data_IF_777638297276
#
_entry.id   IF_777638297276
#
_cell.length_a   1.000
_cell.length_b   1.000
_cell.length_c   1.000
_cell.angle_alpha   90.00
_cell.angle_beta   90.00
_cell.angle_gamma   90.00
#
_symmetry.space_group_name_H-M   'P 1'
#
loop_
_entity.id
_entity.type
_entity.pdbx_description
1 polymer ?
#
# COMPACT_ATOMS: atom_id res chain seq x y z
N UNK A 1 -20.03 -21.50 -29.60
CA UNK A 1 -19.79 -20.23 -28.95
C UNK A 1 -20.13 -20.52 -27.88
N UNK A 2 -19.29 -20.31 -26.58
CA UNK A 2 -19.40 -20.15 -25.08
C UNK A 2 -20.10 -18.85 -24.87
N UNK A 3 -21.86 -19.87 -24.47
CA UNK A 3 -22.77 -18.66 -23.74
C UNK A 3 -22.29 -17.52 -22.45
N UNK A 4 -22.41 -16.54 -22.30
CA UNK A 4 -21.81 -15.69 -21.24
C UNK A 4 -22.40 -15.82 -20.09
N UNK A 5 -22.34 -16.31 -19.12
CA UNK A 5 -22.92 -16.69 -17.92
C UNK A 5 -21.58 -16.57 -16.51
N UNK A 6 -22.31 -16.41 -15.79
CA UNK A 6 -21.17 -15.94 -14.08
C UNK A 6 -20.05 -17.14 -14.36
N UNK A 7 -20.78 -18.52 -14.16
CA UNK A 7 -19.81 -19.73 -14.57
C UNK A 7 -18.65 -19.50 -15.49
N UNK A 8 -18.71 -19.12 -16.34
CA UNK A 8 -18.11 -19.18 -17.22
C UNK A 8 -17.13 -18.04 -17.22
N UNK A 9 -17.73 -16.88 -16.07
CA UNK A 9 -16.41 -16.10 -16.40
C UNK A 9 -15.94 -16.06 -14.62
N UNK A 10 -16.25 -16.99 -13.69
CA UNK A 10 -15.83 -16.68 -12.66
C UNK A 10 -14.80 -18.05 -13.15
N UNK A 11 -14.95 -19.29 -14.09
CA UNK A 11 -13.97 -20.26 -14.38
C UNK A 11 -12.69 -19.81 -15.12
N UNK A 12 -12.80 -19.00 -16.41
CA UNK A 12 -11.97 -17.89 -16.57
C UNK A 12 -10.93 -17.25 -16.01
N UNK A 13 -11.81 -16.56 -14.87
CA UNK A 13 -10.92 -15.83 -13.88
C UNK A 13 -9.79 -16.82 -12.97
N UNK A 14 -10.63 -18.14 -12.54
CA UNK A 14 -9.58 -18.78 -12.00
C UNK A 14 -8.62 -19.55 -12.14
N UNK A 15 -8.90 -19.73 -13.72
CA UNK A 15 -8.26 -20.50 -14.82
C UNK A 15 -6.63 -19.61 -14.58
N UNK A 16 -7.08 -18.04 -15.05
CA UNK A 16 -6.04 -16.92 -15.34
C UNK A 16 -5.54 -17.19 -14.05
N UNK A 17 -6.31 -16.91 -12.66
CA UNK A 17 -5.31 -16.80 -11.61
C UNK A 17 -4.37 -18.06 -11.64
N UNK A 18 -4.75 -19.57 -11.73
CA UNK A 18 -3.81 -20.45 -11.87
C UNK A 18 -2.70 -20.51 -12.49
N UNK A 19 -3.25 -19.95 -13.85
CA UNK A 19 -2.43 -19.43 -15.18
C UNK A 19 -0.92 -18.88 -14.39
N UNK A 20 -1.36 -17.85 -14.00
CA UNK A 20 -0.23 -17.13 -13.35
C UNK A 20 1.05 -16.99 -12.19
N UNK A 21 0.54 -18.61 -11.43
CA UNK A 21 1.50 -18.73 -10.61
C UNK A 21 2.43 -19.80 -11.60
N UNK A 22 1.81 -20.49 -12.54
CA UNK A 22 2.75 -21.31 -13.16
C UNK A 22 3.14 -20.98 -14.33
N UNK A 23 3.24 -19.84 -14.65
CA UNK A 23 3.46 -19.33 -16.44
C UNK A 23 4.33 -17.92 -16.69
N UNK A 24 5.52 -18.06 -17.13
CA UNK A 24 6.52 -17.39 -17.47
C UNK A 24 5.81 -16.59 -18.60
N UNK A 25 4.35 -16.77 -18.86
CA UNK A 25 4.23 -16.62 -20.58
C UNK A 25 3.49 -15.29 -20.71
N UNK A 26 3.47 -14.42 -21.73
CA UNK A 26 3.11 -13.02 -21.84
C UNK A 26 1.76 -13.04 -22.28
N UNK A 27 0.86 -14.38 -22.77
CA UNK A 27 -1.05 -14.30 -22.96
C UNK A 27 -0.94 -14.66 -21.61
N UNK A 28 -2.60 -13.83 -21.48
CA UNK A 28 -3.14 -13.96 -20.68
C UNK A 28 -4.83 -14.55 -21.65
N UNK A 29 -5.07 -15.98 -22.00
CA UNK A 29 -6.14 -16.22 -22.80
C UNK A 29 -7.21 -16.36 -22.02
N UNK A 30 -7.01 -16.70 -20.70
CA UNK A 30 -8.14 -16.51 -19.59
C UNK A 30 -8.46 -15.60 -19.29
N UNK A 31 -7.92 -14.39 -18.57
CA UNK A 31 -8.47 -13.34 -18.48
C UNK A 31 -8.79 -12.65 -19.45
N UNK A 32 -8.53 -12.70 -20.55
CA UNK A 32 -8.96 -12.18 -21.80
C UNK A 32 -10.65 -12.86 -21.75
N UNK A 33 -10.99 -14.09 -21.73
CA UNK A 33 -12.10 -14.25 -21.91
C UNK A 33 -13.08 -14.21 -20.79
N UNK A 34 -12.39 -13.79 -19.31
CA UNK A 34 -13.09 -13.79 -18.36
C UNK A 34 -13.33 -12.37 -18.86
N UNK A 35 -12.73 -11.31 -18.65
CA UNK A 35 -13.01 -9.91 -19.31
C UNK A 35 -14.31 -9.89 -20.15
N UNK A 36 -13.88 -10.65 -21.40
CA UNK A 36 -15.06 -10.62 -22.46
C UNK A 36 -16.91 -11.22 -22.04
N UNK A 37 -16.30 -11.71 -21.13
CA UNK A 37 -17.60 -12.98 -20.36
C UNK A 37 -17.88 -11.15 -19.44
N UNK A 38 -17.53 -10.53 -18.55
CA UNK A 38 -18.05 -9.32 -17.04
C UNK A 38 -18.58 -8.23 -18.46
N UNK A 39 -18.06 -8.14 -19.81
CA UNK A 39 -18.54 -6.73 -19.97
C UNK A 39 -19.75 -7.78 -20.74
N UNK A 40 -19.87 -8.62 -21.41
CA UNK A 40 -21.49 -9.10 -21.72
C UNK A 40 -22.75 -9.34 -20.81
N UNK A 41 -21.69 -9.25 -19.47
CA UNK A 41 -23.04 -10.16 -18.42
C UNK A 41 -23.29 -8.65 -18.12
N UNK A 42 -22.46 -7.51 -17.72
CA UNK A 42 -22.31 -6.07 -16.90
C UNK A 42 -23.76 -5.33 -17.35
N UNK A 43 -23.97 -5.30 -18.81
CA UNK A 43 -25.72 -4.41 -19.06
C UNK A 43 -26.53 -5.17 -17.90
N UNK A 44 -26.78 -6.60 -18.09
CA UNK A 44 -27.74 -7.36 -17.20
C UNK A 44 -27.84 -7.24 -15.52
N UNK A 45 -26.60 -6.98 -15.13
CA UNK A 45 -26.43 -6.74 -13.69
C UNK A 45 -26.77 -5.44 -13.38
N UNK A 46 -26.83 -4.65 -14.24
CA UNK A 46 -26.81 -2.95 -14.05
C UNK A 46 -28.18 -3.44 -13.54
N UNK A 47 -28.93 -3.67 -14.80
CA UNK A 47 -30.69 -3.40 -14.57
C UNK A 47 -31.19 -4.24 -13.63
N UNK A 48 -30.49 -5.10 -12.92
CA UNK A 48 -31.34 -6.33 -12.06
C UNK A 48 -30.49 -5.78 -10.80
N UNK A 49 -29.63 -5.25 -10.33
CA UNK A 49 -29.15 -5.02 -8.71
C UNK A 49 -28.11 -3.78 -9.04
N UNK A 50 -28.51 -2.46 -8.84
CA UNK A 50 -27.67 -1.21 -8.76
C UNK A 50 -27.75 -1.03 -7.55
N UNK A 51 -26.67 -1.72 -6.97
CA UNK A 51 -26.13 -1.56 -5.32
C UNK A 51 -24.98 -0.79 -5.23
N UNK A 52 -24.50 0.38 -4.53
CA UNK A 52 -23.25 1.07 -4.33
C UNK A 52 -22.12 0.11 -3.68
N UNK A 53 -22.96 -1.23 -2.81
CA UNK A 53 -21.95 -2.00 -2.64
C UNK A 53 -21.09 -2.89 -3.37
N UNK A 54 -21.85 -2.99 -4.75
CA UNK A 54 -21.44 -3.98 -5.35
C UNK A 54 -20.54 -2.62 -6.86
N UNK A 55 -21.09 -1.52 -6.73
CA UNK A 55 -19.83 -0.65 -7.38
C UNK A 55 -18.07 -1.05 -6.90
N UNK A 56 -18.14 -0.60 -4.99
CA UNK A 56 -16.75 -0.95 -4.99
C UNK A 56 -16.43 -2.47 -4.75
N UNK A 57 -17.12 -3.63 -5.20
CA UNK A 57 -16.21 -4.79 -5.18
C UNK A 57 -15.30 -4.86 -6.65
N UNK A 58 -16.54 -4.71 -7.79
CA UNK A 58 -15.94 -4.41 -9.20
C UNK A 58 -14.87 -3.60 -9.01
N UNK A 59 -14.65 -2.66 -8.53
CA UNK A 59 -13.43 -1.47 -8.39
C UNK A 59 -12.44 -2.26 -7.74
N UNK A 60 -12.53 -2.81 -6.72
CA UNK A 60 -11.61 -3.48 -5.52
C UNK A 60 -10.76 -4.50 -6.71
N UNK A 61 -11.75 -5.43 -7.90
CA UNK A 61 -11.24 -6.38 -8.35
C UNK A 61 -10.94 -6.15 -9.79
N UNK A 62 -10.75 -4.96 -10.32
CA UNK A 62 -10.18 -3.79 -11.35
C UNK A 62 -8.87 -3.47 -11.00
N UNK A 63 -9.20 -3.05 -9.63
CA UNK A 63 -7.80 -2.66 -9.34
C UNK A 63 -6.81 -3.47 -9.00
N UNK A 64 -7.19 -4.44 -8.18
CA UNK A 64 -6.70 -5.73 -7.88
C UNK A 64 -6.10 -6.44 -9.62
N UNK A 65 -6.59 -6.52 -10.53
CA UNK A 65 -6.12 -6.83 -11.90
C UNK A 65 -5.21 -6.07 -12.32
N UNK A 66 -5.25 -4.67 -12.19
CA UNK A 66 -4.58 -3.49 -12.41
C UNK A 66 -3.40 -3.30 -11.81
N UNK A 67 -3.02 -3.89 -10.73
CA UNK A 67 -2.22 -4.13 -9.93
C UNK A 67 -1.16 -5.31 -10.01
N UNK A 68 -1.56 -6.29 -10.21
CA UNK A 68 -1.38 -7.66 -10.93
C UNK A 68 -0.83 -7.35 -11.84
N UNK A 69 -1.15 -6.51 -12.84
CA UNK A 69 -0.70 -6.46 -14.52
C UNK A 69 0.33 -5.79 -14.34
N UNK A 70 0.83 -4.71 -13.61
CA UNK A 70 1.40 -3.99 -13.42
C UNK A 70 2.76 -4.56 -12.76
N UNK A 71 2.35 -5.49 -11.80
CA UNK A 71 3.51 -6.51 -11.00
C UNK A 71 4.37 -7.37 -12.12
N UNK A 72 3.75 -8.29 -12.57
CA UNK A 72 4.04 -9.38 -13.34
C UNK A 72 4.43 -8.57 -15.22
N UNK A 73 4.23 -7.34 -15.18
CA UNK A 73 4.66 -6.16 -16.40
C UNK A 73 3.86 -6.99 -17.93
N UNK A 74 2.20 -7.74 -17.16
CA UNK A 74 1.78 -7.98 -18.47
C UNK A 74 0.95 -7.27 -19.42
N UNK A 75 -0.28 -7.12 -20.69
CA UNK A 75 -0.90 -6.69 -20.87
C UNK A 75 -2.12 -6.19 -19.86
N UNK A 76 -2.49 -4.92 -20.00
CA UNK A 76 -4.01 -4.88 -19.23
C UNK A 76 -5.31 -5.12 -20.57
N UNK A 77 -6.19 -5.52 -19.92
CA UNK A 77 -7.04 -6.86 -20.68
C UNK A 77 -8.14 -5.58 -20.62
N UNK A 78 -8.25 -4.48 -19.67
CA UNK A 78 -9.81 -3.91 -19.27
C UNK A 78 -9.32 -2.15 -19.92
N UNK A 79 -10.36 -1.88 -20.17
CA UNK A 79 -10.23 0.24 -20.56
C UNK A 79 -11.14 0.67 -19.53
N UNK A 80 -10.78 1.99 -19.75
CA UNK A 80 -11.70 2.92 -18.86
C UNK A 80 -12.80 2.49 -19.21
N UNK A 81 -13.63 2.17 -20.18
CA UNK A 81 -14.86 2.03 -20.65
C UNK A 81 -15.34 0.72 -19.66
N UNK A 82 -14.20 -0.40 -19.72
CA UNK A 82 -14.61 -1.04 -18.91
C UNK A 82 -15.27 -1.01 -17.59
N UNK A 83 -13.86 0.11 -16.70
CA UNK A 83 -14.18 0.42 -15.54
C UNK A 83 -15.48 0.76 -15.24
N UNK A 84 -15.93 2.15 -15.81
CA UNK A 84 -16.78 2.71 -15.85
C UNK A 84 -18.39 1.97 -16.28
N UNK A 85 -18.49 1.13 -16.74
CA UNK A 85 -19.48 -0.21 -17.01
C UNK A 85 -19.72 -1.27 -15.68
N UNK A 86 -18.06 -1.03 -15.08
CA UNK A 86 -18.52 -2.63 -13.88
C UNK A 86 -18.33 -1.78 -12.87
N UNK A 87 -17.19 -0.62 -12.44
CA UNK A 87 -17.70 -0.06 -11.17
C UNK A 87 -18.65 1.72 -10.99
N UNK A 88 -18.80 1.96 -11.84
CA UNK A 88 -19.82 2.87 -12.24
C UNK A 88 -19.45 4.13 -12.79
N UNK A 89 -20.16 5.13 -12.16
CA UNK A 89 -19.82 6.67 -12.90
C UNK A 89 -18.17 7.04 -12.64
N UNK A 90 -17.62 7.77 -13.16
CA UNK A 90 -16.42 8.29 -12.93
C UNK A 90 -16.83 9.30 -11.90
N UNK A 91 -15.81 8.74 -10.77
CA UNK A 91 -16.14 9.53 -9.16
C UNK A 91 -15.10 11.06 -9.29
N UNK A 92 -15.44 11.86 -7.79
CA UNK A 92 -14.73 13.54 -8.12
C UNK A 92 -13.19 13.02 -8.45
N UNK A 93 -12.48 14.12 -9.09
CA UNK A 93 -11.16 13.85 -9.38
C UNK A 93 -10.81 14.21 -7.80
N UNK A 94 -9.20 13.52 -7.81
CA UNK A 94 -8.43 13.21 -6.72
C UNK A 94 -8.40 14.79 -5.65
N UNK A 95 -8.32 15.73 -6.31
CA UNK A 95 -8.44 16.57 -5.59
C UNK A 95 -9.07 17.32 -4.82
N UNK A 96 -10.34 16.74 -5.32
CA UNK A 96 -11.83 17.36 -4.93
C UNK A 96 -12.02 16.16 -3.32
N UNK A 97 -11.71 15.21 -3.93
CA UNK A 97 -11.57 14.03 -2.74
C UNK A 97 -10.69 13.94 -1.63
N UNK A 98 -9.16 14.79 -1.76
CA UNK A 98 -8.55 15.36 -0.69
C UNK A 98 -9.20 16.21 -0.30
N UNK A 99 -9.80 17.44 -1.15
CA UNK A 99 -10.28 18.45 -0.12
C UNK A 99 -11.50 17.99 0.92
N UNK A 100 -12.28 17.29 -0.01
CA UNK A 100 -13.48 16.76 1.43
C UNK A 100 -12.70 15.71 2.43
N UNK A 101 -11.88 15.04 2.13
CA UNK A 101 -11.48 14.84 3.65
C UNK A 101 -10.62 15.47 4.33
N UNK A 102 -10.59 16.60 4.15
CA UNK A 102 -9.64 17.85 4.89
C UNK A 102 -10.61 18.44 5.67
N UNK A 103 -11.85 19.05 4.89
CA UNK A 103 -13.22 19.14 5.93
C UNK A 103 -13.40 18.49 6.63
N UNK A 104 -13.35 19.14 8.01
CA UNK A 104 -13.54 18.64 9.71
C UNK A 104 -15.35 18.35 9.33
N UNK A 105 -15.57 16.93 9.06
CA UNK A 105 -16.76 16.34 8.71
C UNK A 105 -17.42 15.81 10.51
N UNK A 106 -18.53 15.94 10.97
CA UNK A 106 -19.14 15.24 12.22
C UNK A 106 -19.67 14.02 11.40
N UNK A 107 -19.20 13.69 10.61
CA UNK A 107 -19.46 11.81 10.18
C UNK A 107 -18.10 11.16 10.72
N UNK A 108 -18.78 10.07 11.22
CA UNK A 108 -18.30 9.17 11.46
C UNK A 108 -17.19 8.55 11.14
N UNK A 109 -16.28 8.10 11.13
CA UNK A 109 -15.08 7.20 10.10
C UNK A 109 -15.09 6.46 9.34
N UNK A 110 -16.30 5.54 9.99
CA UNK A 110 -16.72 3.83 9.16
C UNK A 110 -17.58 5.37 7.84
N UNK A 111 -18.51 6.31 7.91
CA UNK A 111 -19.05 6.96 6.88
C UNK A 111 -18.29 7.75 5.65
N UNK A 112 -17.05 8.25 6.32
CA UNK A 112 -15.67 8.53 5.37
C UNK A 112 -15.18 7.96 4.54
N UNK A 113 -15.03 6.81 5.05
CA UNK A 113 -14.24 5.63 4.48
C UNK A 113 -15.60 5.23 3.17
N UNK A 114 -16.64 4.78 3.71
CA UNK A 114 -17.46 3.93 2.72
C UNK A 114 -17.48 5.07 1.53
N UNK A 115 -17.76 6.59 1.98
CA UNK A 115 -17.65 7.55 0.69
C UNK A 115 -16.62 7.67 -0.19
N UNK A 116 -15.68 7.69 0.54
CA UNK A 116 -14.04 7.46 -0.12
C UNK A 116 -13.32 6.45 -0.51
N UNK A 117 -13.26 5.32 -0.54
CA UNK A 117 -13.24 3.90 -0.81
C UNK A 117 -13.35 3.39 -2.56
N UNK A 118 -14.14 4.22 -2.93
CA UNK A 118 -14.71 3.86 -4.45
C UNK A 118 -13.82 4.94 -5.02
N UNK A 119 -14.07 6.47 -4.96
CA UNK A 119 -12.84 7.07 -5.38
C UNK A 119 -11.40 6.75 -5.45
N UNK A 120 -10.92 6.07 -4.61
CA UNK A 120 -9.59 6.41 -4.13
C UNK A 120 -9.18 4.96 -5.40
N UNK A 121 -9.80 3.55 -5.17
CA UNK A 121 -9.94 2.57 -6.16
C UNK A 121 -9.92 3.27 -7.39
N UNK A 122 -10.62 3.47 -7.74
CA UNK A 122 -10.67 4.37 -9.15
C UNK A 122 -9.34 5.14 -9.53
N UNK A 123 -9.06 5.36 -8.86
CA UNK A 123 -7.86 6.83 -9.27
C UNK A 123 -6.93 5.89 -8.87
N UNK A 124 -6.76 4.74 -8.15
CA UNK A 124 -5.26 4.15 -8.28
C UNK A 124 -5.56 3.02 -9.16
N UNK A 125 -6.54 2.38 -9.87
CA UNK A 125 -6.77 1.87 -11.08
C UNK A 125 -6.11 2.80 -12.34
N UNK A 126 -6.43 4.08 -12.42
CA UNK A 126 -6.80 4.99 -13.57
C UNK A 126 -4.95 4.68 -13.54
N UNK A 127 -4.18 5.18 -12.36
CA UNK A 127 -3.02 5.33 -12.14
C UNK A 127 -1.88 4.34 -12.62
N UNK A 128 -2.17 2.86 -12.23
CA UNK A 128 -2.07 1.75 -12.88
C UNK A 128 -1.55 1.37 -14.42
N UNK A 129 -2.75 2.23 -15.15
CA UNK A 129 -2.65 1.88 -16.66
C UNK A 129 -1.92 3.32 -16.93
N UNK A 130 -1.95 4.63 -16.39
CA UNK A 130 -1.22 5.58 -16.57
C UNK A 130 0.60 5.25 -16.88
N UNK A 131 0.69 4.82 -16.01
CA UNK A 131 2.10 3.62 -15.34
C UNK A 131 2.91 2.84 -16.42
N UNK A 132 1.73 1.73 -17.07
CA UNK A 132 1.94 1.25 -17.89
C UNK A 132 2.00 1.52 -19.58
N UNK A 133 0.98 2.75 -19.60
CA UNK A 133 1.07 3.16 -21.09
C UNK A 133 1.87 4.10 -21.34
N UNK A 134 2.79 4.66 -20.38
CA UNK A 134 3.13 6.08 -20.30
C UNK A 134 4.82 5.03 -19.51
N UNK A 135 5.07 4.70 -18.38
CA UNK A 135 6.85 4.01 -18.32
C UNK A 135 7.03 2.87 -17.99
N UNK A 136 6.12 1.76 -17.86
CA UNK A 136 6.25 0.52 -17.25
C UNK A 136 6.18 0.00 -18.60
N UNK A 137 5.04 0.15 -19.55
CA UNK A 137 4.86 -1.01 -20.26
C UNK A 137 5.95 -1.18 -21.44
N UNK A 138 5.61 -2.58 -21.97
CA UNK A 138 6.50 -3.13 -23.15
C UNK A 138 6.57 -2.00 -24.31
N UNK A 139 5.81 -0.99 -24.96
CA UNK A 139 5.45 0.15 -26.14
C UNK A 139 6.41 1.24 -25.10
N UNK A 140 6.16 1.54 -24.16
CA UNK A 140 6.77 2.77 -23.38
C UNK A 140 8.56 2.21 -23.56
N UNK A 141 8.59 1.55 -22.78
CA UNK A 141 10.07 0.90 -22.90
C UNK A 141 10.82 0.84 -24.30
N UNK A 142 10.32 0.87 -25.36
CA UNK A 142 10.77 1.37 -26.49
C UNK A 142 11.18 2.75 -27.14
N UNK A 143 10.94 3.49 -26.47
CA UNK A 143 10.90 5.04 -26.61
C UNK A 143 11.96 5.12 -24.52
N UNK A 144 12.54 6.68 -25.28
CA UNK A 144 13.51 7.26 -23.72
C UNK A 144 12.54 7.59 -22.92
N UNK A 145 12.68 7.23 -21.76
CA UNK A 145 11.98 8.55 -20.68
C UNK A 145 12.15 9.30 -20.54
N UNK A 146 10.37 9.99 -20.79
CA UNK A 146 9.74 11.83 -20.28
C UNK A 146 10.17 11.60 -19.13
N UNK A 147 10.90 12.98 -18.50
CA UNK A 147 10.78 13.87 -17.93
C UNK A 147 9.27 14.01 -17.41
N UNK A 148 9.05 14.68 -18.43
CA UNK A 148 7.58 15.07 -17.71
C UNK A 148 6.70 14.25 -17.45
N UNK A 149 6.61 13.07 -17.75
CA UNK A 149 5.68 11.83 -17.43
C UNK A 149 6.26 11.53 -16.10
N UNK A 150 7.13 11.32 -15.67
CA UNK A 150 8.05 10.53 -14.43
C UNK A 150 7.52 12.07 -13.45
N UNK A 151 7.22 13.26 -13.55
CA UNK A 151 7.12 14.80 -13.16
C UNK A 151 5.45 14.46 -12.52
N UNK A 152 4.72 14.01 -13.58
CA UNK A 152 3.56 14.19 -13.81
C UNK A 152 2.91 13.14 -12.44
N UNK A 153 3.37 11.67 -13.25
CA UNK A 153 3.17 10.72 -11.85
C UNK A 153 3.31 11.08 -10.79
N UNK A 154 4.81 11.16 -10.68
CA UNK A 154 4.97 11.39 -9.06
C UNK A 154 4.12 13.01 -8.29
N UNK A 155 3.57 13.50 -9.58
CA UNK A 155 2.69 14.32 -8.45
C UNK A 155 1.54 13.59 -8.51
N UNK A 156 1.05 12.81 -9.27
CA UNK A 156 -0.42 11.74 -9.01
C UNK A 156 -0.11 10.96 -7.70
N UNK A 157 0.83 10.28 -7.29
CA UNK A 157 1.57 9.93 -6.63
C UNK A 157 1.25 10.81 -5.47
N UNK A 158 1.72 11.97 -5.08
CA UNK A 158 1.64 12.84 -4.47
C UNK A 158 0.31 13.15 -3.40
N UNK A 159 -0.86 13.36 -4.46
CA UNK A 159 -2.37 13.22 -4.10
C UNK A 159 -2.33 12.32 -3.55
N UNK A 160 -2.35 11.41 -4.35
CA UNK A 160 -2.77 9.90 -4.06
C UNK A 160 -2.19 9.31 -2.24
N UNK A 161 -0.87 10.01 -1.89
CA UNK A 161 -0.59 9.52 -1.15
C UNK A 161 -0.97 10.30 0.30
N UNK A 162 -1.11 12.13 0.07
CA UNK A 162 -1.87 12.52 1.11
C UNK A 162 -3.20 12.20 1.52
N UNK A 163 -4.19 11.67 -0.10
CA UNK A 163 -5.41 10.88 0.39
C UNK A 163 -5.50 9.52 1.29
N UNK A 164 -4.29 8.71 1.17
CA UNK A 164 -3.91 7.43 1.73
C UNK A 164 -3.91 7.70 3.17
N UNK A 165 -2.83 8.61 3.41
CA UNK A 165 -2.43 8.81 4.97
C UNK A 165 -4.02 9.39 5.62
N UNK A 166 -4.38 10.11 5.03
CA UNK A 166 -5.84 10.79 5.48
C UNK A 166 -7.11 9.50 6.05
N UNK A 167 -6.80 8.33 4.95
CA UNK A 167 -7.59 7.21 4.82
C UNK A 167 -7.46 6.44 6.26
N UNK A 168 -6.35 5.60 6.23
CA UNK A 168 -5.39 4.79 6.98
C UNK A 168 -5.62 5.34 8.47
N UNK A 169 -5.56 7.15 8.61
CA UNK A 169 -5.93 7.73 9.69
C UNK A 169 -8.20 7.42 10.24
N UNK A 170 -8.66 7.17 9.27
CA UNK A 170 -9.75 6.88 9.31
C UNK A 170 -10.00 5.72 9.95
N UNK A 171 -9.26 4.48 9.36
CA UNK A 171 -8.99 3.46 9.26
C UNK A 171 -9.09 3.12 11.13
N UNK A 172 -7.60 3.64 11.49
CA UNK A 172 -7.18 3.70 12.94
C UNK A 172 -8.40 4.18 13.73
N UNK A 173 -9.04 5.05 13.43
CA UNK A 173 -9.98 5.97 14.16
C UNK A 173 -10.99 4.73 14.68
N UNK A 174 -11.58 4.02 13.12
CA UNK A 174 -12.50 3.00 13.21
C UNK A 174 -12.21 1.83 13.79
N UNK A 175 -10.89 1.16 13.70
CA UNK A 175 -10.69 -0.10 14.68
C UNK A 175 -10.16 0.55 15.97
N UNK A 176 -10.43 1.61 16.20
CA UNK A 176 -9.69 2.10 17.79
C UNK A 176 -11.09 2.66 18.58
N UNK A 177 -12.22 2.05 18.44
CA UNK A 177 -13.22 2.88 18.91
C UNK A 177 -13.49 3.33 20.57
N UNK A 178 -13.80 4.39 20.70
CA UNK A 178 -13.95 4.91 22.46
C UNK A 178 -14.87 3.99 22.88
N UNK A 179 -14.15 3.80 24.18
CA UNK A 179 -14.76 2.43 25.58
C UNK A 179 -16.45 2.74 25.39
N UNK A 180 -17.11 3.96 25.29
CA UNK A 180 -18.47 3.53 25.33
C UNK A 180 -19.14 2.99 24.16
N UNK A 181 -18.57 2.90 23.22
CA UNK A 181 -19.71 1.71 22.00
C UNK A 181 -19.19 0.55 21.97
N UNK A 182 -19.92 -0.79 22.97
CA UNK A 182 -19.47 -1.71 23.33
C UNK A 182 -20.41 -2.56 22.26
N UNK A 183 -20.17 -3.32 21.38
CA UNK A 183 -19.61 -5.08 21.32
C UNK A 183 -20.86 -5.91 20.25
N UNK A 184 -21.89 -4.90 19.32
CA UNK A 184 -22.08 -6.24 18.35
C UNK A 184 -21.82 -5.44 16.88
N UNK A 185 -22.22 -4.25 16.35
CA UNK A 185 -21.74 -3.59 15.21
C UNK A 185 -20.39 -3.40 14.57
N UNK A 186 -19.76 -3.49 15.70
CA UNK A 186 -18.12 -3.37 15.55
C UNK A 186 -17.12 -4.61 15.10
N UNK A 187 -17.96 -6.08 15.63
CA UNK A 187 -17.63 -6.99 15.37
C UNK A 187 -17.48 -7.31 13.83
N UNK A 188 -18.91 -6.68 13.14
CA UNK A 188 -19.20 -7.19 11.50
C UNK A 188 -18.83 -6.15 11.07
N UNK A 189 -18.67 -4.81 11.30
CA UNK A 189 -17.59 -3.88 10.45
C UNK A 189 -15.93 -4.17 10.68
N UNK A 190 -15.15 -4.69 11.52
CA UNK A 190 -14.08 -5.01 11.48
C UNK A 190 -13.13 -5.68 10.13
N UNK A 191 -13.79 -6.37 9.41
CA UNK A 191 -12.89 -7.47 8.58
C UNK A 191 -13.33 -6.47 7.76
N UNK A 192 -14.36 -5.65 6.99
CA UNK A 192 -14.65 -4.65 5.71
C UNK A 192 -13.26 -3.44 5.74
N UNK A 193 -13.36 -2.88 7.41
CA UNK A 193 -13.03 -1.70 7.91
C UNK A 193 -11.01 -2.13 7.33
N UNK A 194 -10.29 -3.39 7.98
CA UNK A 194 -9.61 -3.88 7.32
C UNK A 194 -9.25 -4.15 6.24
N UNK A 195 -10.24 -5.14 5.54
CA UNK A 195 -9.72 -5.19 4.22
C UNK A 195 -9.60 -3.52 3.05
N UNK A 196 -10.29 -2.97 3.56
CA UNK A 196 -10.08 -1.61 2.97
C UNK A 196 -8.98 -0.62 3.27
N UNK A 197 -8.44 -1.24 4.10
CA UNK A 197 -6.85 -0.42 4.86
C UNK A 197 -6.08 -1.25 3.82
N UNK A 198 -6.06 -2.05 4.16
CA UNK A 198 -4.86 -3.28 3.44
C UNK A 198 -5.05 -2.61 1.66
N UNK A 199 -6.18 -2.85 1.24
CA UNK A 199 -6.55 -2.88 -0.22
C UNK A 199 -6.22 -1.17 -1.00
N UNK A 200 -6.11 -0.18 -0.04
CA UNK A 200 -5.73 1.09 -0.07
C UNK A 200 -4.72 1.27 0.16
N UNK A 201 -3.70 0.71 1.29
CA UNK A 201 -2.04 1.15 1.11
C UNK A 201 -1.23 0.22 0.03
N UNK A 202 -1.86 -1.26 0.31
CA UNK A 202 -1.08 -2.02 -1.44
C UNK A 202 -1.61 -1.06 -2.47
N UNK A 203 -2.76 -0.79 -2.44
CA UNK A 203 -2.53 -0.03 -4.23
C UNK A 203 -1.32 1.09 -4.59
N UNK A 204 -1.45 2.14 -3.17
CA UNK A 204 -0.66 2.84 -3.26
C UNK A 204 1.00 2.51 -3.30
N UNK A 205 1.56 1.04 -2.63
CA UNK A 205 2.31 0.65 -2.20
C UNK A 205 3.36 0.23 -3.96
N UNK A 206 2.61 -0.65 -4.66
CA UNK A 206 2.69 -1.25 -5.36
C UNK A 206 3.14 -0.08 -6.73
N UNK A 207 2.55 1.03 -6.81
CA UNK A 207 2.47 1.55 -8.16
C UNK A 207 3.89 2.60 -7.59
N UNK A 208 4.15 2.91 -6.05
CA UNK A 208 5.42 3.34 -6.10
C UNK A 208 6.69 2.71 -6.60
N UNK A 209 6.32 1.34 -5.60
CA UNK A 209 7.55 0.69 -5.83
C UNK A 209 8.01 0.15 -7.41
N UNK A 210 6.67 0.44 -8.15
CA UNK A 210 7.01 0.03 -9.68
C UNK A 210 7.44 0.92 -10.71
N UNK A 211 7.34 2.02 -10.13
CA UNK A 211 8.20 3.07 -10.53
C UNK A 211 9.27 3.59 -10.42
N UNK A 212 9.53 3.01 -8.83
CA UNK A 212 11.49 3.33 -8.73
C UNK A 212 12.19 1.96 -9.22
N UNK A 213 11.50 0.63 -9.30
CA UNK A 213 12.00 0.05 -10.16
C UNK A 213 12.20 0.03 -11.52
N UNK A 214 11.41 0.55 -12.32
CA UNK A 214 11.52 1.09 -13.58
C UNK A 214 12.65 2.10 -13.97
N UNK A 215 12.30 3.32 -13.04
CA UNK A 215 13.71 4.16 -13.38
C UNK A 215 15.08 3.74 -12.56
N UNK A 216 14.95 2.48 -12.01
CA UNK A 216 16.57 2.05 -11.91
C UNK A 216 16.94 1.34 -12.57
N UNK A 217 15.99 0.32 -13.14
CA UNK A 217 16.06 -0.55 -14.59
C UNK A 217 16.30 0.33 -15.51
N UNK A 218 16.08 1.20 -15.84
CA UNK A 218 16.26 2.60 -16.92
C UNK A 218 18.18 3.30 -16.51
N UNK A 219 18.04 3.27 -15.12
CA UNK A 219 19.22 3.79 -15.36
C UNK A 219 20.38 3.21 -15.55
N UNK A 220 20.29 1.45 -15.64
CA UNK A 220 21.74 1.02 -16.29
C UNK A 220 21.55 0.91 -17.90
N UNK A 221 20.61 1.19 -18.40
CA UNK A 221 20.66 1.88 -20.00
C UNK A 221 20.35 3.06 -20.76
N UNK A 222 21.05 4.25 -19.79
CA UNK A 222 20.40 5.59 -20.29
C UNK A 222 21.80 6.24 -20.42
N UNK A 223 22.08 5.86 -21.60
CA UNK A 223 23.27 6.70 -22.31
C UNK A 223 22.75 7.80 -22.77
N UNK A 224 23.14 9.37 -22.17
CA UNK A 224 22.74 10.27 -22.32
C UNK A 224 24.16 11.60 -22.09
N UNK A 225 23.67 12.58 -22.02
CA UNK A 225 24.32 13.59 -22.07
C UNK A 225 24.86 13.82 -20.33
N UNK A 226 25.68 14.24 -19.89
CA UNK A 226 25.86 14.76 -17.81
C UNK A 226 24.91 15.39 -17.57
N UNK A 227 24.11 16.45 -18.39
CA UNK A 227 23.13 17.60 -17.63
C UNK A 227 21.49 16.16 -17.86
N UNK A 228 21.36 15.82 -18.91
CA UNK A 228 20.35 14.68 -19.05
C UNK A 228 20.31 13.76 -17.52
N UNK A 229 21.52 13.24 -17.66
CA UNK A 229 21.77 12.06 -16.34
C UNK A 229 21.63 12.21 -15.21
N UNK A 230 21.92 13.69 -14.80
CA UNK A 230 21.46 14.73 -13.35
C UNK A 230 20.52 14.50 -13.33
N UNK A 231 19.25 15.08 -14.07
CA UNK A 231 17.79 15.69 -14.02
C UNK A 231 17.47 13.92 -13.98
N UNK A 232 17.59 12.86 -14.22
CA UNK A 232 16.98 11.47 -14.32
C UNK A 232 17.83 11.33 -13.16
N UNK A 233 18.80 11.36 -12.51
CA UNK A 233 19.23 11.37 -11.00
C UNK A 233 18.33 11.46 -9.94
N UNK A 234 17.87 12.82 -9.89
CA UNK A 234 16.92 13.85 -9.20
C UNK A 234 15.79 13.24 -8.89
N UNK A 235 14.91 12.95 -10.48
CA UNK A 235 13.84 11.85 -10.31
C UNK A 235 14.16 10.33 -9.61
N UNK A 236 15.42 10.03 -9.89
CA UNK A 236 15.37 8.66 -8.94
C UNK A 236 15.32 8.75 -7.66
N UNK A 237 15.56 9.88 -6.72
CA UNK A 237 16.23 10.11 -5.60
C UNK A 237 14.97 10.50 -5.06
N UNK A 238 14.10 11.48 -5.63
CA UNK A 238 12.85 11.93 -5.65
C UNK A 238 12.10 10.34 -5.14
N UNK A 239 11.78 9.37 -6.71
CA UNK A 239 11.22 8.43 -6.46
C UNK A 239 11.67 7.16 -5.65
N UNK A 240 13.02 7.35 -4.88
CA UNK A 240 13.11 6.18 -4.27
C UNK A 240 12.76 6.85 -2.50
N UNK A 241 12.64 8.14 -2.21
CA UNK A 241 11.96 8.85 -1.00
C UNK A 241 10.75 8.56 -0.96
N UNK A 242 9.36 8.93 -2.06
CA UNK A 242 8.46 8.12 -2.05
C UNK A 242 8.17 6.99 -1.90
N UNK A 243 9.42 5.69 -2.02
CA UNK A 243 8.87 4.54 -2.33
C UNK A 243 9.44 4.01 -0.62
N UNK A 244 10.39 5.02 -0.15
CA UNK A 244 10.66 4.65 1.90
C UNK A 244 9.37 4.78 1.99
N UNK A 245 8.92 6.02 1.46
CA UNK A 245 7.10 6.59 2.26
C UNK A 245 6.27 5.35 1.94
N UNK A 246 6.39 4.70 0.33
CA UNK A 246 5.47 3.65 0.36
C UNK A 246 5.26 1.91 1.01
N UNK A 247 6.96 2.15 1.64
CA UNK A 247 7.16 0.86 2.49
C UNK A 247 6.39 1.53 4.00
N UNK A 248 6.83 2.48 4.22
CA UNK A 248 6.13 2.73 5.43
C UNK A 248 4.55 2.44 5.80
N UNK A 249 4.00 2.93 4.66
CA UNK A 249 2.57 2.91 4.62
C UNK A 249 1.97 1.05 4.71
N UNK A 250 3.05 0.75 3.82
CA UNK A 250 2.71 -0.68 3.49
C UNK A 250 2.79 -1.26 4.58
N UNK A 251 3.62 -1.25 5.55
CA UNK A 251 4.04 -1.62 7.08
C UNK A 251 2.91 -1.54 7.57
N UNK A 252 2.35 -0.55 7.99
CA UNK A 252 1.35 0.06 8.08
C UNK A 252 0.11 -0.70 7.84
N UNK A 253 0.03 -1.42 6.30
CA UNK A 253 -1.09 -1.73 6.01
C UNK A 253 -1.45 -3.19 6.19
N UNK A 254 -0.30 -3.82 6.31
CA UNK A 254 0.05 -5.09 6.57
C UNK A 254 -0.66 -5.43 8.00
N UNK A 255 -0.60 -4.49 9.01
CA UNK A 255 -1.41 -4.60 10.03
C UNK A 255 -2.68 -4.62 10.61
N UNK A 256 -3.48 -4.27 9.09
CA UNK A 256 -5.15 -4.64 8.99
C UNK A 256 -5.34 -5.66 7.82
N UNK A 257 -4.05 -6.26 7.36
CA UNK A 257 -4.13 -7.39 6.78
C UNK A 257 -4.88 -9.06 7.65
N UNK A 258 -6.16 -9.53 7.26
CA UNK A 258 -7.10 -10.04 8.15
C UNK A 258 -5.80 -11.32 8.20
N UNK A 259 -5.54 -12.23 8.98
CA UNK A 259 -5.33 -13.66 9.38
C UNK A 259 -5.17 -14.42 7.98
N UNK A 260 -6.09 -14.72 7.61
CA UNK A 260 -6.57 -15.86 6.35
C UNK A 260 -6.78 -15.43 4.65
N UNK A 261 -5.80 -14.41 4.51
CA UNK A 261 -6.00 -14.21 3.14
C UNK A 261 -4.71 -13.85 2.55
N UNK A 262 -4.55 -14.38 1.41
CA UNK A 262 -3.20 -14.16 1.28
C UNK A 262 -3.34 -14.21 -0.57
N UNK A 263 -3.70 -13.22 -1.35
CA UNK A 263 -3.77 -13.47 -2.47
C UNK A 263 -2.19 -13.22 -3.15
N UNK A 264 -2.35 -13.27 -4.30
CA UNK A 264 -0.74 -13.66 -5.24
C UNK A 264 -0.02 -12.43 -4.80
N UNK A 265 -1.14 -10.88 -5.27
CA UNK A 265 -0.08 -9.63 -5.29
C UNK A 265 0.60 -9.29 -3.67
N UNK A 266 -0.12 -10.15 -2.98
CA UNK A 266 0.16 -9.51 -1.46
C UNK A 266 2.29 -10.41 -1.35
N UNK A 267 2.25 -11.24 -1.68
CA UNK A 267 3.26 -11.87 -1.76
C UNK A 267 4.60 -11.56 -2.50
N UNK A 268 4.14 -11.18 -3.86
CA UNK A 268 5.05 -10.04 -4.43
C UNK A 268 5.51 -9.54 -4.06
N UNK A 269 4.71 -8.47 -3.79
CA UNK A 269 4.62 -7.12 -3.46
C UNK A 269 5.60 -6.93 -1.75
N UNK A 270 5.34 -7.76 -1.19
CA UNK A 270 5.62 -8.40 0.14
C UNK A 270 7.06 -8.18 -0.09
N UNK A 271 7.74 -9.75 -0.51
CA UNK A 271 9.00 -9.96 -0.81
C UNK A 271 9.61 -8.22 -1.28
N UNK A 272 9.37 -7.98 -2.37
CA UNK A 272 9.90 -6.61 -3.30
C UNK A 272 10.14 -5.28 -2.53
N UNK A 273 9.17 -5.09 -1.30
CA UNK A 273 9.13 -4.37 0.02
C UNK A 273 10.21 -4.69 0.65
N UNK A 274 10.22 -6.22 0.96
CA UNK A 274 11.57 -5.94 1.74
C UNK A 274 12.52 -6.39 1.12
N UNK A 275 12.69 -6.91 0.55
CA UNK A 275 14.48 -6.80 -0.71
C UNK A 275 14.81 -5.19 -0.48
N UNK A 276 13.37 -4.17 -0.70
CA UNK A 276 14.14 -2.83 -0.76
C UNK A 276 14.04 -2.50 0.41
N UNK A 277 13.65 -2.48 1.15
CA UNK A 277 13.56 -1.42 2.97
C UNK A 277 15.37 -2.49 3.08
N UNK A 278 15.39 -3.75 2.98
CA UNK A 278 17.01 -4.20 3.52
C UNK A 278 17.89 -3.53 3.11
N UNK A 279 17.82 -3.63 1.66
CA UNK A 279 19.23 -2.62 0.99
C UNK A 279 19.00 -1.17 1.46
N UNK A 280 18.17 -0.40 1.46
CA UNK A 280 17.91 0.87 1.96
C UNK A 280 18.86 1.16 3.63
N UNK A 281 18.38 0.12 4.52
CA UNK A 281 18.92 -0.42 5.76
C UNK A 281 20.29 -0.57 5.75
N UNK A 282 20.91 -1.41 5.00
CA UNK A 282 22.48 -2.13 4.41
C UNK A 282 22.80 -0.97 3.94
N UNK A 283 22.42 0.45 3.21
CA UNK A 283 23.01 1.11 2.78
C UNK A 283 22.94 2.75 3.36
N UNK A 284 22.28 2.62 4.52
CA UNK A 284 22.04 4.20 5.57
C UNK A 284 23.48 3.72 6.67
N UNK A 285 24.60 4.61 7.26
CA UNK A 285 24.55 4.61 7.99
C UNK A 285 24.29 4.71 9.25
N UNK A 286 22.91 4.99 9.65
CA UNK A 286 22.29 5.31 11.01
C UNK A 286 21.00 4.55 10.50
N UNK A 287 20.18 3.22 10.87
CA UNK A 287 19.06 3.29 10.61
C UNK A 287 17.77 3.86 11.68
N UNK A 288 16.90 4.19 11.45
CA UNK A 288 15.78 4.80 12.15
C UNK A 288 15.27 3.87 13.14
N UNK A 289 14.62 3.66 14.25
CA UNK A 289 14.00 3.07 14.79
C UNK A 289 12.84 2.73 14.49
N UNK A 290 11.91 3.79 13.38
CA UNK A 290 10.71 3.39 12.43
C UNK A 290 10.88 2.30 11.69
N UNK A 291 12.17 2.67 11.35
CA UNK A 291 12.46 1.94 9.68
C UNK A 291 12.72 0.35 10.25
N UNK A 292 13.33 0.21 11.64
CA UNK A 292 13.59 -1.30 11.84
C UNK A 292 12.24 -2.02 12.49
N UNK A 293 11.06 -1.07 13.12
CA UNK A 293 10.04 -1.52 13.14
C UNK A 293 9.04 -1.62 11.97
N UNK A 294 9.32 -1.27 11.37
CA UNK A 294 8.95 -1.31 9.59
C UNK A 294 9.51 -2.27 8.99
N UNK A 295 10.65 -3.15 9.03
CA UNK A 295 10.92 -4.30 8.43
C UNK A 295 10.71 -5.38 9.73
N UNK A 296 11.02 -5.22 10.74
CA UNK A 296 10.11 -6.42 11.53
C UNK A 296 8.44 -7.01 11.11
N UNK A 297 7.95 -5.69 10.74
CA UNK A 297 6.50 -5.89 10.35
C UNK A 297 6.39 -6.86 9.58
N UNK A 298 7.25 -6.20 8.38
CA UNK A 298 7.39 -6.88 6.76
C UNK A 298 7.67 -8.70 7.37
N UNK A 299 9.11 -8.77 7.83
CA UNK A 299 10.13 -10.00 7.97
C UNK A 299 8.84 -11.32 9.02
N UNK A 300 8.22 -10.43 9.84
CA UNK A 300 7.05 -11.46 10.57
C UNK A 300 5.81 -12.05 9.89
N UNK A 301 5.48 -10.54 8.88
CA UNK A 301 4.44 -11.65 7.89
C UNK A 301 4.85 -12.17 6.85
N UNK A 302 6.07 -12.21 6.03
CA UNK A 302 7.38 -12.99 5.62
C UNK A 302 7.51 -14.53 6.41
N UNK A 303 7.58 -14.62 7.00
CA UNK A 303 7.78 -15.27 8.22
C UNK A 303 6.25 -16.24 8.24
N UNK A 304 5.40 -15.38 8.24
CA UNK A 304 3.85 -16.10 8.45
C UNK A 304 3.56 -16.64 7.14
N UNK A 305 3.86 -15.98 6.23
CA UNK A 305 3.33 -16.44 4.71
C UNK A 305 4.31 -17.85 4.44
N UNK A 306 5.33 -17.40 4.55
CA UNK A 306 6.77 -18.43 4.05
C UNK A 306 6.10 -19.82 4.36
N UNK A 307 5.67 -20.00 5.37
CA UNK A 307 5.35 -21.01 6.06
C UNK A 307 4.28 -22.22 5.42
N UNK A 308 3.44 -21.36 4.18
CA UNK A 308 2.42 -21.70 3.83
C UNK A 308 2.72 -21.38 2.43
N UNK A 309 4.03 -21.01 1.67
CA UNK A 309 4.60 -21.30 0.31
C UNK A 309 5.56 -22.75 0.20
N UNK A 310 5.46 -23.19 -0.78
CA UNK A 310 6.96 -24.51 -0.46
C UNK A 310 8.12 -23.37 -0.79
N UNK A 311 8.43 -23.12 0.48
CA UNK A 311 10.14 -22.57 0.25
C UNK A 311 10.99 -23.54 -0.11
N UNK A 312 10.94 -24.48 -0.41
CA UNK A 312 11.76 -25.63 -1.20
C UNK A 312 11.88 -25.19 -2.64
N UNK A 313 10.65 -24.78 -3.26
CA UNK A 313 10.54 -24.88 -4.30
C UNK A 313 11.26 -22.80 -4.92
N UNK A 314 11.85 -21.81 -3.79
CA UNK A 314 11.65 -20.10 -4.16
C UNK A 314 12.97 -20.37 -2.95
N UNK A 315 14.80 -20.60 -3.77
CA UNK A 315 15.32 -20.56 -2.70
C UNK A 315 15.83 -18.75 -2.31
N UNK A 316 15.48 -18.11 -3.29
CA UNK A 316 15.60 -16.77 -2.98
C UNK A 316 15.25 -16.16 -2.38
N UNK A 317 13.72 -16.23 -1.65
CA UNK A 317 13.08 -16.31 -0.79
C UNK A 317 13.76 -16.72 0.55
N UNK A 318 14.05 -17.60 0.64
CA UNK A 318 14.96 -18.38 1.72
C UNK A 318 15.93 -17.32 2.09
N UNK A 319 17.02 -17.10 0.97
CA UNK A 319 18.29 -16.24 1.12
C UNK A 319 17.53 -14.67 2.20
N UNK A 320 16.67 -14.13 1.17
CA UNK A 320 16.30 -12.84 1.71
C UNK A 320 15.43 -12.80 3.07
N UNK A 321 14.76 -13.93 3.57
CA UNK A 321 14.49 -14.31 4.99
C UNK A 321 15.60 -14.23 5.75
N UNK A 322 16.71 -15.20 5.73
CA UNK A 322 17.57 -15.21 6.25
C UNK A 322 18.68 -14.32 6.29
N UNK A 323 18.71 -12.99 5.60
CA UNK A 323 19.71 -11.87 5.35
C UNK A 323 18.45 -10.74 6.10
N UNK A 324 17.30 -10.83 6.40
CA UNK A 324 16.56 -9.99 7.19
C UNK A 324 16.73 -10.30 8.89
N UNK A 325 16.56 -11.67 8.78
CA UNK A 325 16.80 -12.29 10.18
C UNK A 325 18.03 -11.81 10.72
N UNK A 326 19.17 -12.14 9.78
CA UNK A 326 20.73 -11.46 9.94
C UNK A 326 20.98 -10.44 10.62
N UNK A 327 20.11 -9.47 9.58
CA UNK A 327 20.19 -7.69 9.73
C UNK A 327 19.66 -7.31 10.88
N UNK A 328 18.09 -7.92 11.49
CA UNK A 328 17.59 -7.81 12.36
C UNK A 328 18.30 -8.17 14.01
N UNK A 329 18.75 -9.53 13.84
CA UNK A 329 19.47 -9.59 15.15
C UNK A 329 20.42 -9.00 15.52
N UNK A 330 21.27 -8.52 14.02
CA UNK A 330 22.72 -7.21 14.28
C UNK A 330 22.32 -5.94 14.88
N UNK A 331 21.18 -5.92 14.49
CA UNK A 331 20.82 -4.00 14.54
C UNK A 331 20.29 -4.03 16.32
N UNK A 332 19.02 -5.17 16.47
CA UNK A 332 18.71 -4.65 17.88
C UNK A 332 19.67 -4.68 19.02
N UNK A 333 21.07 -5.89 18.78
CA UNK A 333 22.01 -6.02 19.60
C UNK A 333 23.06 -4.70 19.94
N UNK A 334 22.92 -4.05 18.84
CA UNK A 334 23.78 -2.75 18.92
C UNK A 334 23.48 -1.33 20.23
N UNK A 335 21.79 -1.05 19.98
CA UNK A 335 21.73 -0.61 20.95
C UNK A 335 21.60 -1.33 22.29
N UNK A 336 21.48 -2.58 23.02
CA UNK A 336 21.66 -2.84 23.89
C UNK A 336 23.02 -2.79 24.66
N UNK A 337 23.67 -2.58 23.32
CA UNK A 337 25.32 -2.85 23.86
C UNK A 337 26.04 -1.45 24.31
N UNK A 338 25.00 0.09 23.27
CA UNK A 338 25.24 1.08 24.02
C UNK A 338 24.51 1.70 24.86
N UNK A 339 23.21 1.38 25.04
CA UNK A 339 22.50 2.29 26.22
C UNK A 339 23.35 2.00 27.53
N UNK A 340 24.04 1.18 28.07
CA UNK A 340 24.94 1.52 29.09
C UNK A 340 26.17 2.04 28.97
N UNK A 341 26.78 2.33 27.86
CA UNK A 341 27.65 2.87 27.43
C UNK A 341 28.04 4.77 27.33
N UNK A 342 26.54 5.07 26.74
CA UNK A 342 26.17 5.82 26.63
C UNK A 342 25.42 6.90 28.37
N UNK A 343 24.71 5.29 28.91
CA UNK A 343 24.24 6.25 30.45
C UNK A 343 25.54 5.78 31.42
N UNK A 344 26.53 5.25 31.09
CA UNK A 344 27.71 5.72 32.07
C UNK A 344 28.88 7.34 31.49
N UNK A 345 28.44 7.48 30.40
CA UNK A 345 28.97 8.63 29.62
C UNK A 345 28.89 9.99 30.10
N UNK A 346 27.53 10.24 30.72
CA UNK A 346 26.71 10.89 31.16
C UNK A 346 25.92 11.02 32.32
N UNK A 347 26.47 10.69 33.95
CA UNK A 347 26.52 10.86 34.66
C UNK A 347 27.02 12.18 35.68
N UNK A 348 25.80 13.37 34.90
CA UNK A 348 25.62 14.75 35.82
C UNK A 348 24.72 15.93 34.63
N UNK A 349 23.54 15.45 34.70
CA UNK A 349 22.78 17.15 34.95
C UNK A 349 21.69 16.40 34.60
N UNK A 350 20.85 15.74 35.59
CA UNK A 350 19.82 16.92 36.23
C UNK A 350 19.46 16.33 37.52
N UNK A 351 20.04 16.72 38.14
CA UNK A 351 18.87 16.78 39.84
C UNK A 351 19.87 18.23 40.23
N UNK A 352 18.79 18.96 40.34
CA UNK A 352 19.13 20.66 40.40
C UNK A 352 17.62 21.55 40.48
N UNK A 353 16.22 21.12 39.95
CA UNK A 353 14.99 21.64 39.68
C UNK A 353 14.19 21.37 40.92
N UNK A 354 14.17 20.30 41.71
CA UNK A 354 12.99 20.00 42.68
C UNK A 354 12.93 20.51 43.91
N UNK A 355 13.92 21.46 44.37
CA UNK A 355 13.74 22.42 46.32
C UNK A 355 13.44 23.62 45.66
N UNK A 356 12.50 24.03 45.29
CA UNK A 356 12.03 25.34 45.86
C UNK A 356 10.32 25.79 45.65
N UNK A 357 9.91 24.58 46.77
CA UNK A 357 8.66 24.76 46.62
C UNK A 357 7.98 24.27 48.18
N UNK A 358 8.81 24.64 49.00
CA UNK A 358 7.99 24.36 50.72
C UNK A 358 8.72 25.37 51.56
N UNK A 359 8.10 26.85 51.44
CA UNK A 359 7.70 27.58 53.40
C UNK A 359 6.68 28.86 52.82
N UNK A 360 5.75 28.76 53.31
CA UNK A 360 5.02 30.64 53.56
C UNK A 360 3.55 30.22 52.71
N UNK A 361 2.89 30.29 53.19
CA UNK A 361 2.24 29.78 54.63
C UNK A 361 0.69 30.77 55.00
N UNK A 362 -0.34 29.84 55.83
CA UNK A 362 -1.37 30.81 56.45
C UNK A 362 -2.54 31.71 55.76
N UNK A 363 -3.61 30.88 55.20
CA UNK A 363 -4.49 31.39 56.78
C UNK A 363 -5.86 30.89 56.31
N UNK A 364 -6.60 30.65 56.95
CA UNK A 364 -8.37 30.26 57.15
C UNK A 364 -8.83 30.19 56.46
N UNK A 365 -10.18 29.23 56.35
CA UNK A 365 -10.55 28.73 57.41
C UNK A 365 -12.54 28.17 57.02
N UNK A 366 -12.86 27.12 57.10
CA UNK A 366 -14.26 26.65 57.24
C UNK A 366 -15.12 26.49 56.09
N UNK A 367 -15.82 25.92 55.87
CA UNK A 367 -16.73 24.88 56.76
C UNK A 367 -17.23 23.81 56.10
N UNK A 368 -17.18 22.60 56.93
CA UNK A 368 -18.70 21.63 56.38
C UNK A 368 -19.74 21.73 55.57
N UNK A 369 -20.21 20.56 55.02
CA UNK A 369 -21.53 20.52 54.25
C UNK A 369 -22.20 19.42 53.37
N UNK A 370 -22.09 18.06 53.74
CA UNK A 370 -22.54 16.63 53.30
C UNK A 370 -22.28 16.37 51.71
#
# INVERSE_FOLDING_TARGET
MLHASDENAASCFLLDVLDQLDSCGGSKPWASASISHLRALAPIWRTSTPTSHANIHWAAFLMAEALRTTIHRKPFLFTLGDQLLLAGPEPPSADTLLASLEVRSGKSAIAILSQSMYPYIFHITCLARRLWDTLTGDHARLIPVTEVAVIQFLGSLTVMHAILSRLLEHVDAALSPPITQLSSQLEDLDGPVRRGGWGIGVGFAVLVLRLHHELEYRALSTEGSAHTQERFNLLRVQTRQMAATGAREFARAIRYLPPIHYAEISWTILRDYAQFELDEAESAPVVSRDRVRDLETIAAEMASVGFSVDLVSAPQDVALLNRLDNYLWSAVQVPALLDPILGNMFPALDQGWLDTASNGGLLRGGSLGF
#
